data_IF_977936220735
#
_entry.id   IF_977936220735
#
_cell.length_a   1.000
_cell.length_b   1.000
_cell.length_c   1.000
_cell.angle_alpha   90.00
_cell.angle_beta   90.00
_cell.angle_gamma   90.00
#
_symmetry.space_group_name_H-M   'P 1'
#
loop_
_entity.id
_entity.type
_entity.pdbx_description
1 polymer ?
#
# COMPACT_ATOMS: atom_id res chain seq x y z
N UNK A 1 30.21 -2.80 18.14
CA UNK A 1 28.76 -4.07 18.28
C UNK A 1 27.32 -2.96 18.09
N UNK A 2 27.59 -1.99 18.08
CA UNK A 2 26.04 -0.79 17.74
C UNK A 2 25.64 -0.85 16.41
N UNK A 3 26.80 -0.69 15.77
CA UNK A 3 26.09 -0.79 13.99
C UNK A 3 25.77 -1.97 13.41
N UNK A 4 26.09 -3.48 13.85
CA UNK A 4 25.76 -3.99 13.62
C UNK A 4 23.87 -4.69 14.05
N UNK A 5 23.87 -3.85 15.44
CA UNK A 5 22.20 -3.63 15.68
C UNK A 5 21.13 -3.56 15.18
N UNK A 6 21.72 -1.84 14.84
CA UNK A 6 20.99 -1.02 14.07
C UNK A 6 20.73 -1.45 12.58
N UNK A 7 21.97 -1.90 11.66
CA UNK A 7 21.37 -2.40 10.79
C UNK A 7 20.59 -3.74 10.76
N UNK A 8 20.72 -4.60 11.48
CA UNK A 8 19.98 -6.08 11.88
C UNK A 8 18.59 -4.98 12.22
N UNK A 9 18.18 -4.38 12.64
CA UNK A 9 16.76 -3.87 13.26
C UNK A 9 15.98 -2.61 12.24
N UNK A 10 17.08 -2.25 10.92
CA UNK A 10 16.10 -2.22 9.73
C UNK A 10 16.54 -2.65 8.87
N UNK A 11 17.29 -3.69 8.82
CA UNK A 11 16.97 -4.48 7.63
C UNK A 11 15.21 -5.43 7.72
N UNK A 12 15.27 -5.82 9.54
CA UNK A 12 13.66 -6.07 9.54
C UNK A 12 12.85 -5.63 9.47
N UNK A 13 12.58 -3.95 9.35
CA UNK A 13 12.05 -2.89 9.61
C UNK A 13 11.76 -2.92 7.51
N UNK A 14 12.36 -3.06 6.58
CA UNK A 14 12.37 -3.07 5.52
C UNK A 14 10.99 -4.22 5.40
N UNK A 15 11.93 -5.62 5.75
CA UNK A 15 10.76 -6.43 5.68
C UNK A 15 9.40 -6.60 5.72
N UNK A 16 9.32 -5.81 7.11
CA UNK A 16 7.86 -5.43 7.97
C UNK A 16 7.20 -4.32 6.59
N UNK A 17 7.99 -3.76 6.19
CA UNK A 17 7.54 -2.61 5.30
C UNK A 17 7.15 -3.23 3.62
N UNK A 18 7.83 -4.29 3.49
CA UNK A 18 6.97 -4.66 2.28
C UNK A 18 6.01 -6.08 2.96
N UNK A 19 5.99 -6.58 3.89
CA UNK A 19 4.88 -7.55 4.44
C UNK A 19 3.76 -6.44 4.58
N UNK A 20 3.94 -5.22 5.26
CA UNK A 20 2.13 -4.35 5.18
C UNK A 20 1.68 -4.00 3.90
N UNK A 21 3.03 -3.62 3.04
CA UNK A 21 2.11 -3.58 1.81
C UNK A 21 1.51 -4.67 1.18
N UNK A 22 2.17 -6.18 1.26
CA UNK A 22 1.67 -7.32 0.57
C UNK A 22 0.55 -7.70 1.76
N UNK A 23 0.48 -7.13 2.52
CA UNK A 23 -0.68 -7.59 3.58
C UNK A 23 -1.84 -7.08 2.92
N UNK A 24 -2.02 -5.17 2.25
CA UNK A 24 -2.46 -4.11 2.44
C UNK A 24 -3.47 -4.82 1.02
N UNK A 25 -2.15 -4.90 0.09
CA UNK A 25 -3.03 -5.54 -1.73
C UNK A 25 -3.95 -6.61 -1.59
N UNK A 26 -3.51 -8.00 -0.50
CA UNK A 26 -4.31 -9.26 -0.55
C UNK A 26 -5.48 -8.68 0.19
N UNK A 27 -5.49 -7.82 1.25
CA UNK A 27 -6.76 -7.94 2.04
C UNK A 27 -8.00 -6.88 0.79
N UNK A 28 -7.27 -5.84 -0.21
CA UNK A 28 -7.79 -5.54 -1.00
C UNK A 28 -8.46 -6.84 -1.94
N UNK A 29 -7.20 -7.17 -2.37
CA UNK A 29 -7.93 -8.71 -3.39
C UNK A 29 -8.99 -9.63 -3.13
N UNK A 30 -9.06 -9.80 -1.46
CA UNK A 30 -9.98 -10.86 -0.87
C UNK A 30 -11.26 -10.00 -0.84
N UNK A 31 -11.20 -8.89 -0.90
CA UNK A 31 -13.15 -8.26 -0.87
C UNK A 31 -13.70 -8.90 -2.23
N UNK A 32 -12.67 -9.04 -3.70
CA UNK A 32 -13.17 -9.55 -4.62
C UNK A 32 -13.83 -10.90 -4.97
N UNK A 33 -12.45 -11.57 -4.29
CA UNK A 33 -12.72 -12.97 -4.39
C UNK A 33 -13.75 -13.30 -3.46
N UNK A 34 -13.52 -12.95 -2.26
CA UNK A 34 -14.60 -13.75 -0.59
C UNK A 34 -15.90 -12.62 -0.29
N UNK A 35 -15.58 -11.18 -0.92
CA UNK A 35 -16.32 -10.22 -0.73
C UNK A 35 -17.17 -10.01 -1.73
N UNK A 36 -18.01 -8.65 -0.76
CA UNK A 36 -18.82 -8.37 -2.00
C UNK A 36 -18.74 -6.99 -3.51
N UNK A 37 -17.34 -6.94 -3.41
CA UNK A 37 -16.79 -6.57 -4.48
C UNK A 37 -16.91 -7.01 -5.65
N UNK A 38 -17.06 -6.42 -6.92
CA UNK A 38 -17.14 -7.42 -8.41
C UNK A 38 -16.36 -6.41 -8.87
N UNK A 39 -15.37 -7.21 -9.89
CA UNK A 39 -14.94 -6.80 -11.03
C UNK A 39 -15.40 -7.25 -12.29
N UNK A 40 -15.54 -7.01 -13.66
CA UNK A 40 -15.78 -7.75 -14.46
C UNK A 40 -14.52 -9.27 -14.92
N UNK A 41 -15.25 -10.37 -14.76
CA UNK A 41 -14.82 -11.80 -15.24
C UNK A 41 -13.54 -11.34 -16.33
N UNK A 42 -12.31 -11.55 -15.92
CA UNK A 42 -11.62 -11.57 -17.22
C UNK A 42 -10.28 -12.50 -16.70
N UNK A 43 -9.40 -13.17 -17.39
CA UNK A 43 -7.87 -13.58 -16.82
C UNK A 43 -7.11 -13.15 -15.73
N UNK A 44 -6.92 -14.33 -14.79
CA UNK A 44 -6.46 -13.90 -13.48
C UNK A 44 -5.31 -12.98 -14.01
N UNK A 45 -4.25 -12.69 -14.24
CA UNK A 45 -3.19 -11.65 -14.40
C UNK A 45 -4.06 -10.15 -14.52
N UNK A 46 -4.94 -10.30 -15.54
CA UNK A 46 -5.46 -8.88 -15.52
C UNK A 46 -6.72 -8.74 -13.95
N UNK A 47 -7.10 -9.49 -13.61
CA UNK A 47 -7.73 -9.06 -12.29
C UNK A 47 -7.07 -9.28 -11.36
N UNK A 48 -5.39 -9.56 -11.12
CA UNK A 48 -4.61 -9.26 -10.08
C UNK A 48 -4.54 -7.62 -10.68
N UNK A 49 -4.09 -7.02 -12.01
CA UNK A 49 -4.13 -5.66 -12.08
C UNK A 49 -4.88 -5.23 -11.42
N UNK A 50 -6.46 -5.33 -12.16
CA UNK A 50 -7.40 -4.00 -11.48
C UNK A 50 -7.25 -4.48 -9.99
N UNK A 51 -7.02 -5.25 -9.00
CA UNK A 51 -6.81 -5.10 -7.84
C UNK A 51 -6.15 -4.13 -7.55
N UNK A 52 -4.87 -4.35 -8.07
CA UNK A 52 -3.69 -3.38 -7.73
C UNK A 52 -3.81 -1.92 -7.79
N UNK A 53 -4.65 -1.93 -9.08
CA UNK A 53 -5.77 -0.51 -9.49
C UNK A 53 -6.65 -0.13 -7.94
N UNK A 54 -7.12 -1.01 -7.41
CA UNK A 54 -7.83 -0.35 -6.16
C UNK A 54 -7.07 -0.27 -4.91
N UNK A 55 -6.33 -0.82 -4.68
CA UNK A 55 -5.51 -0.70 -3.69
C UNK A 55 -4.51 0.58 -3.77
N UNK A 56 -4.06 0.59 -5.11
CA UNK A 56 -3.47 1.77 -5.50
C UNK A 56 -4.24 3.30 -5.17
N UNK A 57 -5.58 3.43 -5.65
CA UNK A 57 -6.56 4.09 -5.59
C UNK A 57 -7.19 4.40 -4.02
N UNK A 58 -7.08 3.30 -3.01
CA UNK A 58 -7.23 3.30 -1.76
C UNK A 58 -6.08 4.40 -1.02
N UNK A 59 -5.11 4.69 -1.48
CA UNK A 59 -4.42 5.08 -1.17
C UNK A 59 -4.14 6.63 -1.96
N UNK A 60 -5.07 6.92 -2.53
CA UNK A 60 -4.93 8.70 -3.44
C UNK A 60 -4.80 8.23 -4.54
N UNK A 61 -3.98 7.64 -4.80
CA UNK A 61 -3.02 7.24 -6.10
C UNK A 61 -3.67 7.07 -7.66
N UNK A 62 -3.58 7.85 -8.81
CA UNK A 62 -5.21 8.01 -9.37
C UNK A 62 -4.26 7.03 -10.63
N UNK A 63 -5.01 6.47 -11.76
CA UNK A 63 -5.35 5.94 -12.82
C UNK A 63 -4.55 6.86 -13.70
N UNK A 64 -3.72 6.80 -14.60
CA UNK A 64 -3.87 7.70 -15.96
C UNK A 64 -3.98 7.42 -16.92
N UNK A 65 -4.95 7.64 -17.87
CA UNK A 65 -5.38 6.83 -19.06
C UNK A 65 -5.36 8.01 -20.26
N UNK A 66 -3.97 8.17 -20.90
CA UNK A 66 -4.13 9.67 -21.56
C UNK A 66 -4.04 10.90 -21.30
N UNK A 67 -5.28 12.24 -20.83
CA UNK A 67 -5.18 13.11 -20.20
C UNK A 67 -5.89 12.96 -19.05
N UNK A 68 -6.69 11.78 -19.51
CA UNK A 68 -7.54 11.93 -17.66
C UNK A 68 -7.05 10.99 -16.61
N UNK A 69 -7.18 11.52 -15.20
CA UNK A 69 -7.13 10.67 -14.11
C UNK A 69 -8.62 10.22 -13.83
N UNK A 70 -8.06 8.96 -13.08
CA UNK A 70 -10.10 8.23 -12.85
C UNK A 70 -9.00 7.43 -11.43
N UNK A 71 -10.40 7.54 -10.30
CA UNK A 71 -9.87 7.14 -8.57
C UNK A 71 -11.43 5.60 -9.03
N UNK A 72 -10.97 5.05 -8.96
CA UNK A 72 -12.35 3.66 -8.82
C UNK A 72 -12.64 3.57 -7.57
N UNK A 73 -12.09 3.90 -6.44
CA UNK A 73 -12.43 3.73 -5.05
C UNK A 73 -13.80 5.01 -4.77
N UNK A 74 -13.43 6.53 -5.41
CA UNK A 74 -13.93 7.82 -5.17
C UNK A 74 -15.00 8.15 -5.90
N UNK A 75 -14.87 7.42 -7.08
CA UNK A 75 -15.74 7.77 -8.60
C UNK A 75 -16.90 6.85 -9.11
N UNK A 76 -16.80 5.46 -8.46
CA UNK A 76 -17.66 4.57 -8.67
C UNK A 76 -18.97 5.34 -7.93
N UNK A 77 -19.97 5.26 -8.92
CA UNK A 77 -21.69 5.71 -8.59
C UNK A 77 -22.02 4.21 -7.43
N UNK A 78 -23.10 4.59 -6.26
CA UNK A 78 -23.51 3.36 -5.50
C UNK A 78 -22.50 2.15 -5.62
N UNK A 79 -21.40 2.60 -5.04
CA UNK A 79 -20.19 1.24 -4.60
C UNK A 79 -20.45 0.28 -3.32
N UNK A 80 -20.98 -0.59 -3.93
CA UNK A 80 -21.28 -2.26 -3.04
C UNK A 80 -20.63 -2.18 -1.88
N UNK A 81 -18.95 -1.64 -1.97
CA UNK A 81 -18.29 -1.75 -0.74
C UNK A 81 -17.81 -0.23 -0.49
N UNK A 82 -18.59 0.37 0.69
CA UNK A 82 -18.08 1.93 1.46
C UNK A 82 -16.69 2.03 0.07
N UNK A 83 -15.90 3.35 -0.31
CA UNK A 83 -14.67 4.14 -0.34
C UNK A 83 -14.23 4.08 1.14
N UNK A 84 -14.60 4.42 2.35
CA UNK A 84 -13.84 4.51 3.69
C UNK A 84 -13.15 2.46 3.90
N UNK A 85 -14.11 1.71 3.58
CA UNK A 85 -13.46 0.40 3.86
C UNK A 85 -12.09 -0.28 3.16
N UNK A 86 -12.12 0.57 2.13
CA UNK A 86 -10.79 0.31 0.95
C UNK A 86 -10.05 1.23 1.46
N UNK A 87 -9.89 2.50 1.64
CA UNK A 87 -8.97 3.47 2.29
C UNK A 87 -8.56 3.34 3.46
N UNK A 88 -9.33 2.43 4.78
CA UNK A 88 -9.04 1.84 5.82
C UNK A 88 -7.85 0.93 5.63
N UNK A 89 -7.82 -0.39 4.50
CA UNK A 89 -6.97 -1.25 4.42
C UNK A 89 -5.57 -0.72 4.02
N UNK A 90 -4.89 0.17 3.91
CA UNK A 90 -3.71 0.58 3.94
C UNK A 90 -3.13 1.10 5.29
N UNK A 91 -3.99 1.31 6.02
CA UNK A 91 -3.70 1.98 7.57
C UNK A 91 -3.26 1.34 8.28
N UNK A 92 -4.51 0.08 8.38
CA UNK A 92 -4.65 -0.49 8.74
C UNK A 92 -3.25 -1.87 8.91
N UNK A 93 -3.25 -2.22 7.68
CA UNK A 93 -2.26 -3.05 7.56
C UNK A 93 -0.96 -2.58 7.36
N UNK A 94 -0.30 -1.31 7.70
CA UNK A 94 0.86 -0.88 8.18
C UNK A 94 1.06 -0.44 9.71
N UNK A 95 -0.49 -0.58 10.30
CA UNK A 95 -0.64 -0.09 11.86
C UNK A 95 -0.23 -1.39 12.50
N UNK A 96 -1.07 -2.54 11.89
CA UNK A 96 -0.14 -3.25 12.57
C UNK A 96 0.18 -4.34 12.46
N UNK A 97 0.78 -4.09 11.32
CA UNK A 97 2.37 -5.03 10.78
C UNK A 97 3.39 -3.93 11.50
N UNK A 98 3.61 -2.97 11.60
CA UNK A 98 3.92 -1.94 12.51
C UNK A 98 4.08 -1.86 14.29
N UNK A 99 2.92 -2.02 14.49
CA UNK A 99 2.67 -2.49 15.93
C UNK A 99 3.55 -3.99 16.40
N UNK A 100 3.14 -5.02 15.23
CA UNK A 100 4.18 -6.49 15.45
C UNK A 100 5.49 -5.85 15.44
N UNK A 101 5.81 -5.51 14.46
CA UNK A 101 7.21 -4.73 14.84
C UNK A 101 7.87 -4.22 15.98
N UNK A 102 7.07 -3.20 16.88
CA UNK A 102 7.37 -2.83 17.91
C UNK A 102 7.27 -3.55 19.14
N UNK A 103 6.34 -4.55 19.29
CA UNK A 103 6.50 -5.24 19.93
C UNK A 103 7.40 -6.21 20.13
N UNK A 104 8.41 -6.44 18.67
CA UNK A 104 9.00 -7.60 18.58
C UNK A 104 9.89 -7.11 18.73
N UNK A 105 10.78 -5.53 18.02
CA UNK A 105 12.08 -4.97 17.86
C UNK A 105 12.37 -3.98 18.52
N UNK A 106 12.94 -3.33 19.14
CA UNK A 106 13.51 -2.28 19.84
C UNK A 106 15.35 -2.00 20.38
N UNK A 107 15.62 -0.72 20.20
CA UNK A 107 16.30 -0.14 20.31
C UNK A 107 16.90 0.76 21.89
N UNK A 108 17.53 0.96 22.59
CA UNK A 108 18.24 0.98 23.84
C UNK A 108 17.31 3.12 23.80
N UNK A 109 17.35 3.48 22.98
CA UNK A 109 16.48 4.46 22.59
C UNK A 109 15.25 4.87 22.31
N UNK A 110 14.12 5.47 23.09
CA UNK A 110 12.77 5.67 22.62
C UNK A 110 12.89 5.96 20.86
N UNK A 111 13.23 7.57 20.82
CA UNK A 111 13.48 8.20 19.99
C UNK A 111 14.06 7.44 18.62
N UNK A 112 15.13 6.91 19.10
CA UNK A 112 15.90 6.00 18.22
C UNK A 112 15.19 4.90 17.33
N UNK A 113 14.47 3.90 18.88
CA UNK A 113 13.52 2.93 17.96
C UNK A 113 12.42 3.48 16.62
N UNK A 114 11.96 4.56 17.37
CA UNK A 114 10.63 5.01 17.46
C UNK A 114 10.91 5.63 15.64
N UNK A 115 12.50 6.79 15.54
CA UNK A 115 12.95 7.11 13.50
C UNK A 115 13.30 5.92 12.98
N UNK A 116 13.75 5.18 13.53
CA UNK A 116 14.51 4.02 12.66
C UNK A 116 12.93 3.16 12.40
N UNK A 117 12.56 2.69 13.16
CA UNK A 117 11.42 2.08 12.72
C UNK A 117 10.29 2.54 11.69
N UNK A 118 10.20 4.31 12.11
CA UNK A 118 9.34 4.90 10.62
C UNK A 118 10.14 4.83 9.43
N UNK A 119 11.31 4.92 9.18
CA UNK A 119 12.31 4.71 8.48
C UNK A 119 12.33 3.63 7.23
N UNK A 120 12.90 2.83 8.21
CA UNK A 120 13.14 1.67 7.77
C UNK A 120 11.73 0.84 7.31
N UNK A 121 10.58 0.60 7.57
CA UNK A 121 9.17 0.09 7.20
C UNK A 121 9.02 0.87 6.02
N UNK A 122 9.57 2.38 5.86
CA UNK A 122 9.18 2.95 5.00
C UNK A 122 9.30 2.76 3.60
N UNK A 123 11.01 2.47 3.87
CA UNK A 123 11.85 1.80 2.77
C UNK A 123 11.13 0.38 2.17
N UNK A 124 10.68 -0.10 2.83
CA UNK A 124 10.32 -1.81 2.33
C UNK A 124 8.76 -1.25 1.83
N UNK A 125 8.50 -0.50 2.28
CA UNK A 125 6.91 -0.40 1.63
C UNK A 125 6.85 0.51 0.61
N UNK A 126 7.73 1.80 0.12
CA UNK A 126 7.77 2.65 -0.92
C UNK A 126 8.50 1.65 -1.88
N UNK A 127 9.27 0.52 -1.75
CA UNK A 127 10.37 -0.20 -2.47
C UNK A 127 8.80 -0.86 -3.70
N UNK A 128 8.21 -1.46 -2.88
CA UNK A 128 7.31 -2.30 -3.47
C UNK A 128 6.00 -1.26 -4.13
N UNK A 129 5.67 0.27 -3.58
CA UNK A 129 4.85 1.36 -3.92
C UNK A 129 5.41 1.04 -5.44
N UNK A 130 6.82 1.10 -5.88
CA UNK A 130 6.88 1.63 -6.63
C UNK A 130 7.10 0.57 -8.13
N UNK A 131 7.49 -0.51 -7.37
CA UNK A 131 7.05 -2.09 -8.40
C UNK A 131 6.12 -2.02 -8.77
N UNK A 132 5.20 -1.97 -7.58
CA UNK A 132 3.62 -2.52 -7.82
C UNK A 132 3.23 -1.49 -8.94
N UNK A 133 3.80 -0.11 -8.83
CA UNK A 133 3.14 1.09 -10.06
C UNK A 133 3.25 0.31 -11.30
N UNK A 134 4.55 0.26 -11.55
CA UNK A 134 5.31 -0.43 -12.79
C UNK A 134 4.66 -1.13 -13.68
N UNK A 135 4.10 -2.24 -12.83
CA UNK A 135 3.87 -3.64 -13.28
C UNK A 135 1.97 -3.76 -13.35
N UNK A 136 1.26 -2.63 -12.66
CA UNK A 136 -0.04 -2.62 -12.65
C UNK A 136 -0.58 -1.72 -13.93
N UNK A 137 -0.24 -2.23 -15.04
CA UNK A 137 -1.07 -1.96 -16.30
C UNK A 137 -1.77 -2.80 -17.35
N UNK A 138 -3.13 -1.83 -17.67
CA UNK A 138 -3.85 -2.58 -18.61
C UNK A 138 -4.29 -1.89 -19.77
N UNK A 139 -5.06 -2.70 -20.84
CA UNK A 139 -5.02 -1.51 -21.89
C UNK A 139 -6.61 -0.65 -21.44
N UNK A 140 -6.98 0.44 -21.44
CA UNK A 140 -7.83 1.49 -21.11
C UNK A 140 -9.19 0.26 -21.50
N UNK A 141 -9.66 -0.53 -22.87
CA UNK A 141 -10.25 -1.06 -23.45
C UNK A 141 -11.04 -1.79 -22.15
N UNK A 142 -10.16 -2.76 -21.57
CA UNK A 142 -10.95 -3.21 -20.27
C UNK A 142 -10.90 -2.79 -18.83
N UNK A 143 -10.57 -1.12 -18.40
CA UNK A 143 -10.84 -0.72 -17.41
C UNK A 143 -12.49 -0.03 -17.83
N UNK A 144 -12.60 0.89 -18.73
CA UNK A 144 -13.50 1.66 -19.36
C UNK A 144 -14.44 0.95 -20.24
N UNK A 145 -14.00 0.02 -20.55
CA UNK A 145 -15.23 -0.77 -21.47
C UNK A 145 -15.59 0.21 -22.92
N UNK A 146 -14.20 1.08 -23.23
CA UNK A 146 -14.05 1.54 -24.06
C UNK A 146 -13.48 1.34 -25.43
N UNK A 147 -14.09 1.85 -26.88
CA UNK A 147 -13.01 0.64 -28.30
C UNK A 147 -11.89 0.66 -27.88
N UNK A 148 -11.03 -0.06 -29.04
CA UNK A 148 -9.38 -0.22 -28.77
C UNK A 148 -8.90 1.25 -28.98
N UNK A 149 -8.47 2.06 -28.14
CA UNK A 149 -7.91 3.05 -28.20
C UNK A 149 -6.43 3.51 -28.51
N UNK A 150 -5.53 2.29 -28.49
CA UNK A 150 -4.30 1.70 -28.14
C UNK A 150 -3.72 2.47 -27.08
N UNK A 151 -4.36 2.98 -26.05
CA UNK A 151 -4.00 3.68 -24.88
C UNK A 151 -4.01 2.75 -23.50
N UNK A 152 -2.88 2.61 -22.89
CA UNK A 152 -2.61 1.70 -21.66
C UNK A 152 -3.44 2.45 -20.14
N UNK A 153 -4.05 2.25 -19.22
CA UNK A 153 -3.98 3.08 -18.24
C UNK A 153 -2.95 2.43 -17.45
N UNK A 154 -2.52 2.99 -16.48
CA UNK A 154 -0.96 2.45 -15.60
C UNK A 154 -1.42 3.82 -14.50
N UNK A 155 -0.19 3.73 -13.52
CA UNK A 155 -0.44 4.27 -12.49
C UNK A 155 0.24 5.52 -12.69
N UNK A 156 0.44 6.58 -11.64
CA UNK A 156 1.92 7.46 -12.09
C UNK A 156 2.62 6.87 -10.89
N UNK A 157 3.44 6.99 -11.34
CA UNK A 157 4.37 6.47 -10.57
C UNK A 157 5.45 7.22 -9.13
N UNK A 158 5.48 8.15 -9.52
CA UNK A 158 5.70 9.59 -8.59
C UNK A 158 4.92 9.68 -7.74
N UNK A 159 3.68 9.88 -7.69
CA UNK A 159 2.44 9.87 -7.10
C UNK A 159 2.34 8.58 -6.12
N UNK A 160 3.21 7.18 -6.68
CA UNK A 160 2.80 6.14 -6.15
C UNK A 160 4.29 6.00 -5.10
N UNK A 161 5.39 6.64 -5.45
CA UNK A 161 6.47 6.61 -4.42
C UNK A 161 6.47 7.90 -3.47
N UNK A 162 5.62 9.11 -3.66
CA UNK A 162 5.13 9.73 -2.59
C UNK A 162 4.77 9.63 -1.72
N UNK A 163 3.03 9.02 -1.60
CA UNK A 163 2.22 8.28 -1.03
C UNK A 163 2.61 7.10 -0.79
N UNK A 164 3.24 6.08 -1.22
CA UNK A 164 4.34 5.41 -0.96
C UNK A 164 5.37 4.96 0.19
N UNK A 165 5.41 6.52 0.63
CA UNK A 165 6.58 6.86 1.08
C UNK A 165 5.42 7.63 2.23
N UNK A 166 4.57 8.43 2.51
CA UNK A 166 3.87 9.50 3.15
C UNK A 166 3.02 9.18 3.90
N UNK A 167 2.37 7.55 4.09
CA UNK A 167 1.49 6.10 4.28
C UNK A 167 2.51 5.63 5.56
N UNK A 168 3.10 4.99 5.16
CA UNK A 168 4.19 4.27 6.26
C UNK A 168 5.06 4.95 7.30
N UNK A 169 5.31 6.41 6.66
CA UNK A 169 6.55 6.69 7.91
C UNK A 169 5.66 7.69 8.42
N UNK A 170 4.13 8.27 8.41
CA UNK A 170 3.26 8.59 9.56
C UNK A 170 3.01 7.45 10.40
N UNK A 171 2.02 6.38 9.52
CA UNK A 171 2.09 5.77 10.24
C UNK A 171 2.39 4.31 10.99
N UNK A 172 3.52 3.95 10.69
CA UNK A 172 4.83 3.38 11.49
C UNK A 172 5.33 3.92 12.41
N UNK A 173 5.50 5.44 12.00
CA UNK A 173 6.08 6.17 13.24
C UNK A 173 5.28 6.25 14.46
N UNK A 174 3.55 6.89 14.19
CA UNK A 174 2.74 6.60 15.52
C UNK A 174 2.71 5.55 16.00
N UNK A 175 2.76 4.88 15.50
CA UNK A 175 2.18 3.19 16.10
C UNK A 175 3.67 2.71 16.94
N UNK A 176 4.78 2.86 16.23
CA UNK A 176 5.46 2.39 17.03
C UNK A 176 5.86 3.27 18.28
N UNK A 177 5.28 4.58 18.34
CA UNK A 177 5.56 5.60 19.50
C UNK A 177 4.72 5.28 20.21
N UNK A 178 3.34 4.71 20.29
CA UNK A 178 2.67 4.57 20.96
C UNK A 178 2.99 3.12 21.79
N UNK A 179 3.19 2.38 20.57
CA UNK A 179 3.55 0.79 21.46
C UNK A 179 5.09 1.05 22.73
N UNK A 180 5.56 1.77 22.22
CA UNK A 180 7.09 1.92 22.63
C UNK A 180 6.91 2.61 23.93
N UNK A 181 6.02 3.35 23.99
CA UNK A 181 5.41 4.48 25.11
C UNK A 181 4.88 3.68 26.29
N UNK A 182 3.72 2.50 25.62
CA UNK A 182 2.89 1.64 26.54
C UNK A 182 4.03 0.71 27.32
N UNK A 183 5.12 0.06 26.62
CA UNK A 183 5.87 -0.44 27.17
C UNK A 183 6.99 -0.23 27.78
N UNK A 184 7.09 1.06 28.11
CA UNK A 184 8.20 1.82 28.90
C UNK A 184 7.65 1.18 30.71
#
# INVERSE_FOLDING_TARGET
>A
MQSKRLARFCARGVSFGILAYLVGYLLVAALFVFGPASIGKSDTVIELKLFGFVFYNAQFVPIAIGNISLNLVTQTPDPTVPPLVYQLIPVLSIGVVSAVFAVRNRLDGLVETVVYSGASVTVGYVVLSIVGALFVTVPSSILLGISPSGTMAHLDTTMAAAVGAAYPIVIATVVTGIVAFVRR
#
